data_IF_338923829202
#
_entry.id   IF_338923829202
#
_cell.length_a   1.000
_cell.length_b   1.000
_cell.length_c   1.000
_cell.angle_alpha   90.00
_cell.angle_beta   90.00
_cell.angle_gamma   90.00
#
_symmetry.space_group_name_H-M   'P 1'
#
loop_
_entity.id
_entity.type
_entity.pdbx_description
1 polymer ?
#
# COMPACT_ATOMS: atom_id res chain seq x y z
N UNK A 1 43.77 -6.71 6.44
CA UNK A 1 43.45 -5.72 7.87
C UNK A 1 42.96 -4.75 6.93
N UNK A 2 41.44 -4.55 7.13
CA UNK A 2 40.97 -3.25 6.87
C UNK A 2 40.11 -2.81 8.39
N UNK A 3 40.43 -1.88 9.33
CA UNK A 3 39.75 -1.51 10.35
C UNK A 3 38.69 -0.77 10.04
N UNK A 4 37.30 -1.17 10.39
CA UNK A 4 36.30 -0.58 10.44
C UNK A 4 35.94 -0.05 12.14
N UNK A 5 36.58 1.15 12.02
CA UNK A 5 36.30 1.56 13.43
C UNK A 5 34.62 1.78 13.64
N UNK A 6 34.36 1.37 15.31
CA UNK A 6 32.76 0.78 15.41
C UNK A 6 32.11 2.49 15.95
N UNK A 7 31.11 2.66 15.56
CA UNK A 7 30.10 3.59 15.93
C UNK A 7 28.81 3.61 15.71
N UNK A 8 27.97 2.57 16.56
CA UNK A 8 27.45 2.88 17.94
C UNK A 8 26.87 4.59 17.40
N UNK A 9 25.97 4.62 16.67
CA UNK A 9 24.98 5.82 17.11
C UNK A 9 23.25 4.70 17.17
N UNK A 10 22.81 5.01 18.11
CA UNK A 10 21.58 5.00 18.96
C UNK A 10 20.48 3.94 18.44
N UNK A 11 20.07 2.68 19.54
CA UNK A 11 19.18 2.49 19.18
C UNK A 11 17.81 3.64 19.87
N UNK A 12 17.38 3.96 18.79
CA UNK A 12 15.64 4.85 19.33
C UNK A 12 15.17 4.77 18.47
N UNK A 13 13.42 3.45 18.30
CA UNK A 13 12.78 3.83 16.81
C UNK A 13 13.37 2.92 16.14
N UNK A 14 12.98 1.48 17.00
CA UNK A 14 12.69 0.37 16.16
C UNK A 14 11.35 0.01 16.65
N UNK A 15 10.54 0.90 16.02
CA UNK A 15 9.25 1.02 15.38
C UNK A 15 9.09 -0.15 13.91
N UNK A 16 8.07 -1.36 14.81
CA UNK A 16 8.28 -2.46 13.80
C UNK A 16 7.26 -1.83 13.16
N UNK A 17 7.74 -2.01 11.52
CA UNK A 17 6.85 -1.83 10.87
C UNK A 17 6.16 -3.15 10.06
N UNK A 18 6.18 -4.19 10.68
CA UNK A 18 5.98 -5.18 10.61
C UNK A 18 4.04 -5.61 11.10
N UNK A 19 3.93 -4.04 12.03
CA UNK A 19 2.52 -4.35 12.69
C UNK A 19 1.05 -3.61 11.51
N UNK A 20 2.10 -2.98 10.71
CA UNK A 20 1.09 -2.52 9.89
C UNK A 20 0.31 -3.47 8.70
N UNK A 21 2.09 -4.22 8.28
CA UNK A 21 1.55 -5.08 7.31
C UNK A 21 0.28 -6.37 7.67
N UNK A 22 0.48 -6.47 8.71
CA UNK A 22 -0.44 -7.79 9.29
C UNK A 22 -1.81 -7.33 9.23
N UNK A 23 -2.31 -6.27 9.36
CA UNK A 23 -3.67 -5.80 8.81
C UNK A 23 -4.21 -5.44 7.31
N UNK A 24 -2.90 -5.90 6.70
CA UNK A 24 -3.65 -5.73 5.00
C UNK A 24 -3.57 -6.85 4.48
N UNK A 25 -3.54 -8.17 4.64
CA UNK A 25 -3.04 -9.25 3.56
C UNK A 25 -3.88 -10.66 3.65
N UNK A 26 -5.01 -10.70 4.20
CA UNK A 26 -5.94 -12.09 4.23
C UNK A 26 -7.13 -11.68 3.55
N UNK A 27 -7.99 -10.27 3.38
CA UNK A 27 -9.21 -11.11 3.66
C UNK A 27 -9.44 -10.63 1.76
N UNK A 28 -8.73 -10.01 0.58
CA UNK A 28 -9.38 -9.79 -0.65
C UNK A 28 -8.27 -9.75 -1.93
N UNK A 29 -8.34 -10.93 -1.90
CA UNK A 29 -7.49 -11.17 -3.19
C UNK A 29 -8.27 -12.56 -4.39
N UNK A 30 -9.23 -12.90 -4.21
CA UNK A 30 -9.52 -13.77 -5.24
C UNK A 30 -11.11 -13.53 -5.31
N UNK A 31 -12.22 -12.95 -4.40
CA UNK A 31 -13.38 -12.42 -5.04
C UNK A 31 -13.37 -11.21 -6.13
N UNK A 32 -12.36 -9.84 -5.37
CA UNK A 32 -12.43 -9.11 -5.97
C UNK A 32 -11.95 -9.02 -7.55
N UNK A 33 -11.41 -9.25 -8.00
CA UNK A 33 -10.92 -9.70 -9.12
C UNK A 33 -11.92 -9.17 -10.67
N UNK A 34 -12.73 -10.40 -10.83
CA UNK A 34 -14.25 -10.17 -11.43
C UNK A 34 -15.10 -8.66 -11.79
N UNK A 35 -14.93 -8.03 -10.06
CA UNK A 35 -15.77 -6.80 -10.13
C UNK A 35 -14.61 -5.89 -10.40
N UNK A 36 -12.89 -5.91 -10.04
CA UNK A 36 -12.09 -5.22 -10.46
C UNK A 36 -12.09 -4.65 -11.59
N UNK A 37 -12.42 -5.80 -12.53
CA UNK A 37 -12.15 -6.17 -13.99
C UNK A 37 -13.11 -5.39 -14.41
N UNK A 38 -14.60 -5.02 -14.26
CA UNK A 38 -16.21 -4.79 -14.07
C UNK A 38 -15.68 -3.09 -14.30
N UNK A 39 -15.18 -3.04 -13.06
CA UNK A 39 -14.69 -1.52 -12.18
C UNK A 39 -13.52 -0.60 -13.20
N UNK A 40 -12.72 -1.75 -13.46
CA UNK A 40 -11.63 -0.94 -14.00
C UNK A 40 -11.83 -0.59 -15.58
N UNK A 41 -13.26 -1.18 -16.06
CA UNK A 41 -13.85 -0.37 -17.54
C UNK A 41 -14.65 0.31 -17.54
N UNK A 42 -15.39 0.22 -16.52
CA UNK A 42 -16.58 0.92 -15.88
C UNK A 42 -16.41 2.34 -15.44
N UNK A 43 -15.24 2.29 -14.45
CA UNK A 43 -15.13 3.36 -13.70
C UNK A 43 -13.28 4.12 -14.24
N UNK A 44 -13.52 5.23 -14.38
CA UNK A 44 -12.40 5.66 -15.13
C UNK A 44 -11.40 6.27 -13.51
N UNK A 45 -12.04 5.99 -12.14
CA UNK A 45 -11.54 6.97 -10.90
C UNK A 45 -10.57 5.64 -10.45
N UNK A 46 -11.27 4.35 -10.51
CA UNK A 46 -10.62 3.22 -10.04
C UNK A 46 -9.90 2.97 -10.62
N UNK A 47 -9.52 3.10 -11.90
CA UNK A 47 -8.35 2.44 -13.09
C UNK A 47 -7.08 3.84 -12.26
N UNK A 48 -7.50 4.88 -11.92
CA UNK A 48 -6.43 5.82 -11.81
C UNK A 48 -5.78 5.68 -10.08
N UNK A 49 -7.25 5.10 -9.66
CA UNK A 49 -6.42 4.41 -7.76
C UNK A 49 -5.95 3.10 -8.21
N UNK A 50 -6.48 2.47 -9.03
CA UNK A 50 -5.12 0.71 -9.54
C UNK A 50 -3.33 1.56 -10.03
N UNK A 51 -3.20 2.29 -11.07
CA UNK A 51 -2.40 2.63 -11.03
C UNK A 51 -1.62 3.47 -10.07
N UNK A 52 -2.11 4.24 -9.26
CA UNK A 52 -1.81 4.83 -8.30
C UNK A 52 -1.02 3.81 -6.81
N UNK A 53 -2.02 3.08 -6.70
CA UNK A 53 -1.45 2.02 -5.80
C UNK A 53 0.02 1.00 -6.11
N UNK A 54 -0.26 0.78 -7.39
CA UNK A 54 1.05 0.34 -8.05
C UNK A 54 2.41 1.21 -8.49
N UNK A 55 2.11 2.36 -8.00
CA UNK A 55 3.61 3.29 -8.38
C UNK A 55 3.81 3.12 -6.58
N UNK A 56 3.07 3.77 -5.69
CA UNK A 56 3.70 3.49 -4.11
C UNK A 56 3.76 2.24 -4.07
N UNK A 57 3.24 0.94 -4.28
CA UNK A 57 3.98 -0.36 -4.46
C UNK A 57 5.80 -0.67 -4.38
N UNK A 58 5.47 0.42 -5.77
CA UNK A 58 6.57 0.29 -6.55
C UNK A 58 8.27 1.01 -5.41
N UNK A 59 7.38 2.08 -4.97
CA UNK A 59 8.34 2.96 -4.46
C UNK A 59 8.76 2.54 -3.12
N UNK A 60 7.34 1.68 -2.12
CA UNK A 60 7.28 1.35 -1.25
C UNK A 60 8.47 -0.03 -1.14
N UNK A 61 8.57 -0.80 -2.01
CA UNK A 61 9.68 -1.96 -2.80
C UNK A 61 11.24 -1.50 -2.90
N UNK A 62 11.14 0.04 -3.46
CA UNK A 62 12.51 0.56 -3.45
C UNK A 62 12.61 0.93 -1.95
N UNK A 63 12.13 1.74 -0.79
CA UNK A 63 12.46 2.00 -0.01
C UNK A 63 12.82 0.82 0.88
N UNK A 64 11.65 -0.30 1.17
CA UNK A 64 12.45 -1.46 1.48
C UNK A 64 13.27 -2.31 0.84
N UNK A 65 13.91 -2.25 -0.03
CA UNK A 65 15.43 -2.61 -0.25
C UNK A 65 16.21 -1.73 0.03
N UNK A 66 16.12 -0.82 0.76
CA UNK A 66 17.06 -0.26 0.84
C UNK A 66 17.65 -0.81 2.60
N UNK A 67 18.94 -1.66 2.70
CA UNK A 67 19.39 -1.86 4.16
C UNK A 67 19.27 -1.46 5.54
N UNK A 68 19.50 0.22 5.10
CA UNK A 68 19.36 1.21 6.00
C UNK A 68 18.69 3.15 5.44
N UNK A 69 17.62 2.47 5.38
CA UNK A 69 16.78 3.50 5.13
C UNK A 69 17.12 4.74 6.43
N UNK A 70 17.41 5.82 6.27
CA UNK A 70 17.73 7.50 6.26
C UNK A 70 15.94 7.53 6.90
N UNK A 71 16.41 8.70 8.04
CA UNK A 71 14.96 9.01 9.01
C UNK A 71 14.36 9.53 7.94
N UNK A 72 14.24 10.37 6.96
CA UNK A 72 13.53 11.19 5.52
C UNK A 72 12.36 9.92 5.13
N UNK A 73 13.71 8.81 4.81
CA UNK A 73 12.97 7.24 3.56
C UNK A 73 11.84 6.66 5.10
N UNK A 74 12.60 6.04 5.96
CA UNK A 74 11.48 5.98 6.87
C UNK A 74 10.22 6.49 7.00
N UNK A 75 10.51 8.25 7.40
CA UNK A 75 8.51 8.35 7.06
C UNK A 75 8.37 8.94 5.52
N UNK A 76 8.93 8.06 4.84
CA UNK A 76 8.41 8.24 3.36
C UNK A 76 7.84 7.16 3.13
N UNK A 77 8.68 5.98 3.18
CA UNK A 77 7.30 4.53 3.55
C UNK A 77 6.15 4.60 4.25
N UNK A 78 6.04 5.26 5.34
CA UNK A 78 5.57 5.14 6.39
C UNK A 78 4.26 6.14 6.00
N UNK A 79 4.60 7.22 4.97
CA UNK A 79 3.41 8.27 4.33
C UNK A 79 3.06 7.81 2.98
N UNK A 80 3.88 6.30 2.44
CA UNK A 80 3.11 6.08 0.88
C UNK A 80 2.41 4.93 1.64
N UNK A 81 2.72 4.14 2.74
CA UNK A 81 1.87 2.54 3.28
C UNK A 81 0.32 3.86 3.88
N UNK A 82 0.77 4.73 4.00
CA UNK A 82 -1.00 4.94 4.51
C UNK A 82 -1.66 5.72 3.36
N UNK A 83 -0.88 6.31 2.72
CA UNK A 83 -1.34 6.53 0.85
C UNK A 83 -2.23 5.05 0.27
N UNK A 84 -1.46 4.11 0.18
CA UNK A 84 -1.80 2.74 0.08
C UNK A 84 -2.71 2.54 0.67
N UNK A 85 -3.06 2.71 1.78
CA UNK A 85 -4.01 1.88 2.72
C UNK A 85 -5.46 3.30 1.96
N UNK A 86 -5.24 4.38 2.11
CA UNK A 86 -7.04 5.47 1.93
C UNK A 86 -7.07 5.13 0.15
N UNK A 87 -5.67 4.71 -0.52
CA UNK A 87 -6.59 3.78 -1.90
C UNK A 87 -7.34 2.61 -1.89
N UNK A 88 -6.56 2.08 -1.19
CA UNK A 88 -7.52 0.75 -0.79
C UNK A 88 -8.64 0.76 -0.64
N UNK A 89 -8.91 1.41 0.47
CA UNK A 89 -10.35 1.99 1.27
C UNK A 89 -11.55 2.53 0.25
N UNK A 90 -10.80 3.34 -0.62
CA UNK A 90 -11.59 4.01 -1.69
C UNK A 90 -11.78 3.20 -3.00
N UNK A 91 -10.41 2.51 -3.75
CA UNK A 91 -10.78 1.05 -4.12
C UNK A 91 -12.52 0.38 -3.73
N UNK A 92 -12.13 -0.16 -2.56
CA UNK A 92 -13.14 -0.83 -1.76
C UNK A 92 -14.50 -0.25 -1.68
N UNK A 93 -14.65 0.95 -1.38
CA UNK A 93 -15.68 2.00 -1.16
C UNK A 93 -16.67 2.16 -2.79
N UNK A 94 -15.70 2.49 -3.66
CA UNK A 94 -16.71 2.14 -5.19
C UNK A 94 -16.84 0.71 -5.34
N UNK A 95 -16.27 0.12 -5.10
CA UNK A 95 -16.71 -1.75 -5.45
C UNK A 95 -18.40 -1.57 -4.34
N UNK A 96 -18.07 -1.38 -2.99
CA UNK A 96 -19.30 -1.01 -2.70
C UNK A 96 -21.00 -0.33 -3.26
N UNK A 97 -20.23 1.04 -3.67
CA UNK A 97 -21.20 1.08 -4.59
C UNK A 97 -22.08 0.95 -5.70
N UNK A 98 -20.75 0.04 -6.41
CA UNK A 98 -20.94 -0.68 -7.55
C UNK A 98 -21.90 -1.81 -7.32
N UNK A 99 -21.73 -2.45 -6.20
CA UNK A 99 -22.45 -3.92 -5.96
C UNK A 99 -24.39 -3.17 -5.75
N UNK A 100 -24.08 -1.67 -4.80
CA UNK A 100 -25.56 -1.58 -4.56
C UNK A 100 -26.32 -0.78 -5.83
N UNK A 101 -25.49 -0.38 -6.41
CA UNK A 101 -26.03 0.08 -7.79
C UNK A 101 -26.68 -0.73 -8.88
N UNK A 102 -26.04 -2.11 -8.66
CA UNK A 102 -26.18 -3.08 -9.61
C UNK A 102 -27.60 -3.90 -9.22
N UNK A 103 -27.86 -4.12 -7.44
CA UNK A 103 -28.43 -4.67 -6.98
C UNK A 103 -29.79 -4.21 -7.15
N UNK A 104 -30.03 -2.96 -7.06
CA UNK A 104 -30.83 -2.14 -6.95
C UNK A 104 -31.96 -1.59 -8.34
N UNK A 105 -31.45 -2.77 -9.36
CA UNK A 105 -31.46 -2.32 -10.72
C UNK A 105 -32.17 -3.36 -11.11
N UNK A 106 -32.82 -4.80 -10.43
CA UNK A 106 -33.61 -5.20 -11.60
C UNK A 106 -34.58 -6.08 -10.48
#
# INVERSE_FOLDING_TARGET
>A
MRHYPRALHAASNFFPSKLFERRLSVMEMTKTDSLKEELMSSNPEFRELAREHGRYEQRLSELSALAYPSDEEQLEEVTLKKKKLAIKDQMYSLMLQHEKTANVGH
#
